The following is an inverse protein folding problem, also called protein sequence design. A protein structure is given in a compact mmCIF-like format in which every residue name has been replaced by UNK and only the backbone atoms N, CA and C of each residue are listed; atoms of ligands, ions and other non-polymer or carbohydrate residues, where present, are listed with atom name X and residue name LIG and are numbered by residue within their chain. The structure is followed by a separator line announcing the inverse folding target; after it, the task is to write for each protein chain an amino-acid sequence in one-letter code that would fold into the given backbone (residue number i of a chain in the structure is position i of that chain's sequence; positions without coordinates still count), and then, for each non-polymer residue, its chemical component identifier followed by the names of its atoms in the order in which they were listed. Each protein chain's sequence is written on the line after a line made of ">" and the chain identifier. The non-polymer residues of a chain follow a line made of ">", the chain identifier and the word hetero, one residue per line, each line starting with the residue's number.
data_IF_051595760898
#
_entry.id   IF_051595760898
#
_cell.length_a   1.000
_cell.length_b   1.000
_cell.length_c   1.000
_cell.angle_alpha   90.00
_cell.angle_beta   90.00
_cell.angle_gamma   90.00
#
_symmetry.space_group_name_H-M   'P 1'
#
loop_
_entity.id
_entity.type
_entity.pdbx_description
1 polymer ?
#
# COMPACT_ATOMS: atom_id res chain seq x y z
N UNK A 1 3.11 -35.88 16.70
CA UNK A 1 3.39 -34.77 17.53
C UNK A 1 4.57 -34.30 17.26
N UNK A 2 5.72 -35.11 17.41
CA UNK A 2 7.20 -33.86 17.17
C UNK A 2 6.98 -33.24 15.78
N UNK A 3 6.43 -33.61 14.95
CA UNK A 3 6.24 -32.55 13.72
C UNK A 3 5.01 -31.21 13.86
N UNK A 4 4.18 -31.51 14.94
CA UNK A 4 3.62 -30.26 15.20
C UNK A 4 4.00 -29.20 15.97
N UNK A 5 4.68 -29.66 17.10
CA UNK A 5 5.60 -29.46 18.04
C UNK A 5 6.75 -28.10 17.06
N UNK A 6 7.24 -29.09 15.95
CA UNK A 6 7.58 -28.22 15.56
C UNK A 6 7.48 -27.13 14.42
N UNK A 7 6.39 -27.55 13.70
CA UNK A 7 5.84 -26.37 12.60
C UNK A 7 5.33 -25.36 13.75
N UNK A 8 4.77 -25.34 15.38
CA UNK A 8 4.34 -24.29 15.84
C UNK A 8 5.62 -23.35 16.83
N UNK A 9 6.58 -24.04 16.60
CA UNK A 9 7.43 -23.73 16.79
C UNK A 9 8.44 -22.98 16.20
N UNK A 10 8.42 -23.10 14.71
CA UNK A 10 8.99 -22.32 13.78
C UNK A 10 8.21 -21.24 13.32
N UNK A 11 6.89 -21.51 13.39
CA UNK A 11 5.40 -20.25 13.33
C UNK A 11 5.88 -19.44 14.53
N UNK A 12 6.23 -19.45 15.44
CA UNK A 12 6.40 -18.48 16.58
C UNK A 12 7.57 -17.63 16.30
N UNK A 13 8.50 -18.67 16.31
CA UNK A 13 9.89 -18.06 15.89
C UNK A 13 9.95 -16.79 14.67
N UNK A 14 9.17 -17.26 13.52
CA UNK A 14 9.04 -15.98 12.26
C UNK A 14 7.96 -15.25 12.53
N UNK A 15 7.04 -15.42 13.50
CA UNK A 15 6.34 -14.32 13.59
C UNK A 15 6.88 -13.02 14.86
N UNK A 16 7.54 -13.81 15.87
CA UNK A 16 7.94 -13.02 16.70
C UNK A 16 9.25 -11.99 16.08
N UNK A 17 10.64 -12.94 15.48
CA UNK A 17 11.31 -11.90 14.59
C UNK A 17 10.55 -11.38 13.73
N UNK A 18 9.82 -11.44 12.77
CA UNK A 18 8.85 -10.66 11.72
C UNK A 18 8.21 -9.26 12.23
N UNK A 19 7.75 -9.79 13.75
CA UNK A 19 6.71 -8.65 14.47
C UNK A 19 7.87 -7.46 14.78
N UNK A 20 9.31 -8.25 15.66
CA UNK A 20 9.95 -7.41 16.04
C UNK A 20 10.36 -6.61 15.11
N UNK A 21 10.97 -6.80 14.09
CA UNK A 21 11.25 -6.18 12.55
C UNK A 21 10.63 -5.28 12.25
N UNK A 22 9.35 -5.20 12.17
CA UNK A 22 8.08 -4.07 11.62
C UNK A 22 7.74 -3.63 12.80
N UNK A 23 7.77 -3.91 14.04
CA UNK A 23 7.47 -3.27 15.20
C UNK A 23 8.50 -2.24 15.81
N UNK A 24 9.44 -2.63 15.53
CA UNK A 24 10.73 -1.33 15.75
C UNK A 24 10.71 -0.31 15.15
N UNK A 25 10.69 0.78 16.09
CA UNK A 25 10.16 2.06 15.47
C UNK A 25 11.19 2.96 14.56
N UNK A 26 12.65 2.39 14.64
CA UNK A 26 13.50 3.01 13.24
C UNK A 26 12.40 2.21 11.95
N UNK A 27 12.17 1.19 11.90
CA UNK A 27 11.94 0.45 10.59
C UNK A 27 9.93 1.53 10.22
N UNK A 28 9.15 1.68 11.89
CA UNK A 28 8.47 2.45 11.27
C UNK A 28 8.51 3.71 10.79
N UNK A 29 9.50 4.90 11.30
CA UNK A 29 9.85 6.04 11.38
C UNK A 29 10.43 6.04 9.69
N UNK A 30 11.09 4.99 9.17
CA UNK A 30 11.94 5.19 8.12
C UNK A 30 11.51 4.57 7.08
N UNK A 31 10.47 3.62 7.22
CA UNK A 31 9.79 2.74 6.07
C UNK A 31 9.28 3.56 4.74
N UNK A 32 9.01 4.58 5.06
CA UNK A 32 8.41 5.77 3.74
C UNK A 32 9.44 6.57 3.18
N UNK A 33 10.88 6.76 4.01
CA UNK A 33 12.00 6.88 2.58
C UNK A 33 12.44 5.94 2.18
N UNK A 34 12.23 4.98 2.98
CA UNK A 34 12.99 3.60 2.20
C UNK A 34 12.38 3.41 0.52
N UNK A 35 10.61 3.56 0.95
CA UNK A 35 9.96 3.51 -0.63
C UNK A 35 10.02 4.44 -1.26
N UNK A 36 10.66 5.84 -1.05
CA UNK A 36 10.68 7.25 -1.64
C UNK A 36 11.88 7.06 -2.34
N UNK A 37 13.39 6.52 -1.58
CA UNK A 37 14.35 6.14 -2.28
C UNK A 37 14.06 4.72 -3.10
N UNK A 38 13.32 3.58 -3.57
CA UNK A 38 12.88 2.86 -4.32
C UNK A 38 12.41 3.74 -5.24
N UNK A 39 11.63 4.53 -4.90
CA UNK A 39 10.40 5.01 -6.34
C UNK A 39 11.95 5.96 -7.17
N UNK A 40 12.44 6.43 -6.36
CA UNK A 40 13.46 7.52 -7.19
C UNK A 40 14.98 6.55 -8.01
N UNK A 41 15.07 5.50 -7.32
CA UNK A 41 16.27 4.86 -7.48
C UNK A 41 16.10 3.59 -8.39
N UNK A 42 14.92 3.07 -7.92
CA UNK A 42 14.73 2.30 -9.17
C UNK A 42 14.41 1.73 -9.94
N UNK A 43 14.28 2.88 -11.19
CA UNK A 43 14.23 2.84 -12.70
C UNK A 43 15.66 2.94 -12.92
N UNK A 44 16.59 2.99 -12.23
CA UNK A 44 18.03 3.01 -12.36
C UNK A 44 18.63 1.22 -12.74
N UNK A 45 17.33 0.29 -12.00
CA UNK A 45 17.79 -0.94 -12.45
C UNK A 45 17.85 -1.49 -13.15
N UNK A 46 16.50 -0.26 -14.38
CA UNK A 46 16.31 -0.80 -15.61
C UNK A 46 17.54 -1.17 -16.71
N UNK A 47 18.67 -0.28 -16.26
CA UNK A 47 20.07 -0.21 -16.78
C UNK A 47 20.61 -2.16 -16.71
N UNK A 48 20.62 -2.78 -15.92
CA UNK A 48 20.89 -3.82 -15.13
C UNK A 48 20.11 -5.27 -15.74
N UNK A 49 18.58 -4.96 -15.61
CA UNK A 49 18.23 -6.45 -15.86
C UNK A 49 17.25 -6.03 -17.52
N UNK A 50 17.80 -7.66 -17.58
CA UNK A 50 17.22 -8.04 -19.37
C UNK A 50 16.00 -7.89 -19.31
N UNK A 51 15.66 -7.35 -20.49
CA UNK A 51 14.56 -7.15 -21.15
C UNK A 51 13.89 -8.84 -21.86
N UNK A 52 14.85 -9.39 -21.58
CA UNK A 52 14.19 -10.83 -22.27
C UNK A 52 13.57 -11.74 -20.75
N UNK A 53 13.06 -11.29 -20.14
CA UNK A 53 12.87 -11.65 -18.62
C UNK A 53 11.21 -12.13 -18.74
N UNK A 54 10.64 -12.82 -18.60
CA UNK A 54 9.42 -13.18 -18.26
C UNK A 54 8.57 -12.01 -17.86
N UNK A 55 9.39 -11.06 -16.81
CA UNK A 55 8.24 -9.79 -16.25
C UNK A 55 8.78 -8.59 -17.38
N UNK A 56 9.04 -9.05 -18.28
CA UNK A 56 9.43 -7.54 -19.09
C UNK A 56 7.92 -7.48 -20.18
N UNK A 57 7.54 -8.20 -20.26
CA UNK A 57 5.65 -8.27 -20.48
C UNK A 57 5.05 -7.81 -20.16
N UNK A 58 4.57 -6.64 -19.98
CA UNK A 58 3.31 -6.17 -19.29
C UNK A 58 2.08 -6.84 -19.49
N UNK A 59 1.69 -7.51 -20.25
CA UNK A 59 0.27 -8.07 -20.20
C UNK A 59 1.25 -9.69 -19.66
N UNK A 60 2.00 -9.68 -18.75
CA UNK A 60 2.13 -11.08 -18.20
C UNK A 60 0.41 -10.89 -17.19
N UNK A 61 0.28 -12.35 -16.94
CA UNK A 61 -1.04 -12.58 -16.08
C UNK A 61 -1.06 -12.54 -14.77
N UNK A 62 0.28 -12.27 -13.89
CA UNK A 62 0.36 -12.25 -12.69
C UNK A 62 0.13 -10.85 -12.25
N UNK A 63 1.20 -9.90 -13.45
CA UNK A 63 0.77 -8.58 -13.10
C UNK A 63 -0.53 -7.82 -12.86
N UNK A 64 -1.09 -8.41 -13.67
CA UNK A 64 -2.71 -8.00 -14.22
C UNK A 64 -3.43 -8.06 -13.11
N UNK A 65 -3.45 -9.56 -12.68
CA UNK A 65 -4.25 -10.26 -11.53
C UNK A 65 -3.73 -9.72 -10.27
N UNK A 66 -2.76 -9.84 -9.81
CA UNK A 66 -2.44 -9.16 -8.47
C UNK A 66 -2.33 -7.61 -8.55
N UNK A 67 -2.10 -7.22 -9.03
CA UNK A 67 -2.39 -5.55 -9.22
C UNK A 67 -3.81 -4.67 -9.33
N UNK A 68 -4.85 -5.76 -10.47
CA UNK A 68 -6.12 -4.96 -10.30
C UNK A 68 -6.73 -5.79 -9.05
N UNK A 69 -6.38 -6.86 -8.65
CA UNK A 69 -6.69 -7.38 -7.51
C UNK A 69 -6.43 -6.73 -5.96
N UNK A 70 -5.37 -6.15 -5.78
CA UNK A 70 -4.25 -5.82 -4.88
C UNK A 70 -5.53 -5.20 -4.03
N UNK A 71 -6.47 -4.46 -4.19
CA UNK A 71 -7.40 -3.71 -3.09
C UNK A 71 -8.11 -5.34 -1.97
N UNK A 72 -8.14 -5.96 -3.57
CA UNK A 72 -9.47 -7.62 -2.46
C UNK A 72 -8.20 -8.47 -1.62
N UNK A 73 -7.43 -8.46 -1.65
CA UNK A 73 -6.05 -8.90 -0.77
C UNK A 73 -5.98 -8.72 0.16
N UNK A 74 -5.52 -7.05 -0.04
CA UNK A 74 -5.11 -6.04 0.96
C UNK A 74 -6.29 -6.10 2.49
N UNK A 75 -7.47 -5.57 1.49
CA UNK A 75 -8.56 -5.82 2.46
C UNK A 75 -8.92 -7.29 3.20
N UNK A 76 -9.06 -8.12 2.35
CA UNK A 76 -9.02 -9.86 3.19
C UNK A 76 -7.94 -10.00 3.91
N UNK A 77 -6.91 -9.94 3.71
CA UNK A 77 -5.58 -10.16 4.72
C UNK A 77 -5.44 -9.46 5.74
N UNK A 78 -5.35 -7.80 5.65
CA UNK A 78 -5.23 -6.96 6.52
C UNK A 78 -6.17 -6.93 7.20
N UNK A 79 -7.58 -6.44 6.76
CA UNK A 79 -9.15 -6.49 7.24
C UNK A 79 -9.24 -7.73 8.11
N UNK A 80 -9.11 -8.70 8.27
CA UNK A 80 -8.85 -9.75 8.72
C UNK A 80 -8.17 -10.19 9.62
N UNK A 81 -7.01 -9.23 9.26
CA UNK A 81 -6.07 -9.15 10.44
C UNK A 81 -6.15 -8.45 11.73
N UNK A 82 -6.47 -6.80 11.25
CA UNK A 82 -7.38 -5.96 12.47
C UNK A 82 -8.59 -6.23 13.02
N UNK A 83 -8.71 -6.50 12.10
CA UNK A 83 -10.87 -7.66 13.02
C UNK A 83 -9.78 -8.49 14.11
N UNK A 84 -9.24 -9.33 13.86
CA UNK A 84 -9.19 -10.20 14.67
C UNK A 84 -8.21 -9.83 16.34
N UNK A 85 -7.38 -8.92 15.66
CA UNK A 85 -5.68 -7.99 16.57
C UNK A 85 -7.44 -7.30 17.60
N UNK A 86 -8.36 -6.66 16.79
CA UNK A 86 -9.22 -5.69 17.65
C UNK A 86 -10.03 -6.69 18.59
N UNK A 87 -10.69 -7.80 17.77
CA UNK A 87 -11.48 -8.74 18.69
C UNK A 87 -11.31 -9.07 20.09
N UNK A 88 -9.99 -9.49 19.65
CA UNK A 88 -9.28 -10.53 20.55
C UNK A 88 -8.77 -9.81 21.75
N UNK A 89 -8.68 -8.52 21.92
CA UNK A 89 -8.13 -7.39 22.64
C UNK A 89 -9.79 -7.01 23.51
N UNK A 90 -10.95 -6.24 23.54
CA UNK A 90 -11.87 -5.60 23.40
C UNK A 90 -12.90 -6.53 23.42
N UNK A 91 -13.25 -7.55 22.38
CA UNK A 91 -14.33 -8.45 22.17
C UNK A 91 -15.53 -7.69 21.95
N UNK A 92 -15.60 -6.10 21.42
CA UNK A 92 -16.23 -5.49 20.90
C UNK A 92 -16.58 -5.01 19.22
N UNK A 93 -17.42 -5.98 18.80
CA UNK A 93 -17.65 -5.84 17.00
C UNK A 93 -17.70 -3.88 16.92
N UNK A 94 -18.41 -3.23 17.02
CA UNK A 94 -18.28 -1.82 17.06
C UNK A 94 -16.70 -1.13 17.00
N UNK A 95 -16.09 -1.75 17.57
CA UNK A 95 -14.89 -0.52 17.65
C UNK A 95 -14.07 -1.40 17.10
N UNK A 96 -14.37 -3.29 16.67
CA UNK A 96 -13.36 -3.67 15.40
C UNK A 96 -13.91 -2.81 14.36
N UNK A 97 -14.98 -2.86 13.61
CA UNK A 97 -15.41 -2.58 12.74
C UNK A 97 -15.27 -0.69 12.61
N UNK A 98 -14.70 0.12 13.55
CA UNK A 98 -14.12 1.02 13.86
C UNK A 98 -12.47 1.48 13.30
N UNK A 99 -11.86 0.53 13.79
CA UNK A 99 -11.06 0.21 13.19
C UNK A 99 -10.53 0.06 11.80
N UNK A 100 -11.49 -0.94 11.31
CA UNK A 100 -11.82 -1.64 9.88
C UNK A 100 -12.03 -0.51 9.02
N UNK A 101 -12.58 0.63 9.39
CA UNK A 101 -13.00 1.96 8.21
C UNK A 101 -11.73 2.62 8.11
N UNK A 102 -10.59 1.78 8.55
CA UNK A 102 -9.82 2.91 7.87
C UNK A 102 -8.80 2.69 6.67
N UNK A 103 -9.18 1.04 6.67
CA UNK A 103 -8.79 0.84 5.03
C UNK A 103 -10.04 1.06 4.19
N UNK A 104 -11.08 1.09 5.06
CA UNK A 104 -11.93 1.84 3.52
C UNK A 104 -11.80 2.82 3.20
N UNK A 105 -11.96 3.71 4.20
CA UNK A 105 -10.97 5.16 3.73
C UNK A 105 -10.12 5.27 3.24
N UNK A 106 -8.82 4.84 2.95
CA UNK A 106 -7.73 4.84 2.58
C UNK A 106 -8.18 4.27 1.01
N UNK A 107 -9.13 2.95 0.79
CA UNK A 107 -9.68 2.35 -0.45
C UNK A 107 -10.71 3.23 -1.09
N UNK A 108 -11.43 4.35 -0.62
CA UNK A 108 -12.10 5.14 -0.79
C UNK A 108 -11.19 6.51 -1.49
N UNK A 109 -10.46 6.83 -1.10
CA UNK A 109 -9.21 8.11 -1.03
C UNK A 109 -8.90 7.82 -2.38
N UNK A 110 -8.44 6.55 -2.13
CA UNK A 110 -7.86 5.97 -3.44
C UNK A 110 -8.49 5.85 -4.63
N UNK A 111 -10.25 5.67 -4.51
CA UNK A 111 -10.82 5.46 -6.05
C UNK A 111 -10.98 7.07 -6.16
N UNK A 112 -11.24 8.00 -5.36
CA UNK A 112 -11.15 9.59 -5.49
C UNK A 112 -10.18 9.76 -6.52
N UNK A 113 -8.72 9.93 -5.67
CA UNK A 113 -7.68 10.49 -6.42
C UNK A 113 -7.34 9.84 -7.76
N UNK A 114 -7.87 8.38 -8.12
CA UNK A 114 -8.17 7.94 -9.38
C UNK A 114 -8.73 8.79 -10.31
N UNK A 115 -10.24 8.67 -10.30
CA UNK A 115 -11.12 9.82 -10.60
C UNK A 115 -10.37 10.89 -10.63
N UNK A 116 -10.36 11.72 -9.71
CA UNK A 116 -9.77 13.03 -9.97
C UNK A 116 -8.52 13.18 -10.86
N UNK A 117 -7.58 12.22 -10.90
CA UNK A 117 -6.47 11.86 -12.14
C UNK A 117 -7.00 12.16 -13.18
N UNK A 118 -7.99 10.77 -13.60
CA UNK A 118 -8.83 11.19 -14.69
C UNK A 118 -9.54 11.96 -15.40
N UNK A 119 -9.98 12.69 -14.52
CA UNK A 119 -10.44 14.00 -14.64
C UNK A 119 -9.47 15.42 -15.40
N UNK A 120 -8.30 15.36 -14.22
CA UNK A 120 -7.36 15.91 -15.01
C UNK A 120 -6.30 15.96 -15.94
N UNK A 121 -6.10 14.83 -16.43
CA UNK A 121 -5.70 14.00 -17.03
C UNK A 121 -6.40 14.47 -18.62
N UNK A 122 -7.88 14.01 -18.56
CA UNK A 122 -8.87 15.01 -19.86
C UNK A 122 -8.66 16.04 -19.53
N UNK A 123 -8.47 17.27 -19.01
CA UNK A 123 -8.87 18.32 -18.73
C UNK A 123 -7.68 19.35 -19.38
N UNK A 124 -6.24 18.42 -19.01
CA UNK A 124 -5.17 19.07 -19.48
C UNK A 124 -4.39 18.59 -20.56
N UNK A 125 -4.88 16.96 -20.70
CA UNK A 125 -4.21 16.65 -22.03
C UNK A 125 -4.74 16.89 -23.01
N UNK A 126 -4.05 17.27 -24.36
CA UNK A 126 -4.60 17.08 -26.01
C UNK A 126 -4.27 15.98 -26.94
N UNK A 127 -4.94 16.35 -27.73
CA UNK A 127 -5.24 14.90 -28.72
C UNK A 127 -4.57 15.56 -30.26
N UNK A 128 -3.79 14.58 -30.62
CA UNK A 128 -2.92 15.13 -31.66
C UNK A 128 -2.78 14.55 -32.92
N UNK A 129 -3.54 14.72 -34.20
CA UNK A 129 -3.69 13.71 -35.52
C UNK A 129 -2.52 13.89 -35.97
N UNK A 130 -1.79 12.53 -36.87
CA UNK A 130 -0.87 12.81 -37.37
C UNK A 130 -0.82 13.00 -38.79
N UNK A 131 -0.20 14.06 -39.32
CA UNK A 131 -0.73 14.18 -41.26
C UNK A 131 0.73 13.66 -41.23
N UNK A 132 0.20 12.85 -42.40
CA UNK A 132 1.49 12.04 -43.06
C UNK A 132 1.52 12.96 -44.13
N UNK A 133 1.77 14.14 -44.12
CA UNK A 133 2.49 15.21 -44.64
C UNK A 133 3.82 15.52 -44.76
N UNK A 134 4.44 15.14 -45.83
CA UNK A 134 6.06 15.12 -46.21
C UNK A 134 6.24 16.72 -46.16
N UNK A 135 6.33 17.54 -44.86
CA UNK A 135 7.07 18.53 -44.67
C UNK A 135 8.73 18.37 -45.24
N UNK A 136 9.10 18.84 -45.99
CA UNK A 136 10.53 19.00 -46.27
C UNK A 136 11.85 18.44 -45.17
N UNK A 137 11.63 18.88 -43.95
CA UNK A 137 12.44 18.31 -42.64
C UNK A 137 12.04 17.17 -42.00
N UNK A 138 11.47 16.23 -42.64
CA UNK A 138 11.06 15.20 -42.33
C UNK A 138 10.48 14.76 -40.45
N UNK A 139 9.87 15.68 -40.19
CA UNK A 139 9.14 15.80 -39.47
C UNK A 139 7.47 15.88 -39.64
N UNK A 140 6.73 14.64 -38.90
CA UNK A 140 5.00 14.60 -38.69
C UNK A 140 4.56 15.75 -38.50
N UNK A 141 4.00 16.44 -39.28
CA UNK A 141 3.27 17.45 -38.86
C UNK A 141 1.78 16.58 -37.97
N UNK A 142 1.93 17.56 -36.55
CA UNK A 142 0.98 17.47 -35.56
C UNK A 142 0.15 18.52 -35.41
N UNK A 143 -1.18 17.76 -35.60
CA UNK A 143 -2.81 18.96 -35.48
C UNK A 143 -3.30 18.73 -34.51
N UNK A 144 -3.33 20.04 -33.91
CA UNK A 144 -3.87 19.74 -32.46
C UNK A 144 -5.72 19.93 -32.45
N UNK A 145 -5.68 18.72 -31.84
CA UNK A 145 -7.77 18.43 -31.81
C UNK A 145 -7.93 19.26 -30.75
N UNK A 146 -8.43 20.51 -30.36
CA UNK A 146 -9.39 20.39 -28.87
C UNK A 146 -10.56 20.08 -28.69
N UNK A 147 -10.86 19.73 -27.61
CA UNK A 147 -12.05 19.42 -26.93
C UNK A 147 -12.27 18.02 -26.77
N UNK A 148 -11.41 17.06 -27.29
CA UNK A 148 -11.67 15.15 -27.12
C UNK A 148 -11.38 14.44 -26.33
N UNK A 149 -11.94 14.16 -25.88
CA UNK A 149 -11.61 13.25 -24.55
C UNK A 149 -10.36 12.19 -24.98
N UNK A 150 -9.57 11.15 -23.93
CA UNK A 150 -8.63 10.96 -24.40
C UNK A 150 -9.31 9.41 -24.97
N UNK A 151 -10.17 8.95 -24.82
CA UNK A 151 -11.28 7.77 -25.30
C UNK A 151 -11.28 8.16 -26.52
N UNK A 152 -11.62 9.13 -26.93
CA UNK A 152 -12.37 9.71 -28.53
C UNK A 152 -11.07 9.36 -29.27
N UNK A 153 -10.26 10.27 -28.82
CA UNK A 153 -8.50 10.37 -29.09
C UNK A 153 -8.05 9.35 -29.94
N UNK A 154 -8.24 8.41 -28.99
CA UNK A 154 -7.29 7.00 -29.01
C UNK A 154 -7.96 6.34 -29.97
N UNK A 155 -9.28 6.15 -29.40
CA UNK A 155 -10.50 5.20 -30.77
C UNK A 155 -10.11 6.18 -32.35
N UNK A 156 -10.14 7.05 -32.22
CA UNK A 156 -9.45 7.64 -33.46
C UNK A 156 -8.32 7.31 -34.20
N UNK A 157 -7.72 6.68 -33.41
CA UNK A 157 -5.97 6.15 -33.80
C UNK A 157 -5.37 7.78 -33.58
N UNK A 158 -5.65 8.72 -32.65
CA UNK A 158 -4.48 9.16 -32.68
C UNK A 158 -4.12 9.55 -31.77
N UNK A 159 -2.63 10.16 -31.04
CA UNK A 159 -1.61 10.50 -30.22
C UNK A 159 -1.82 11.24 -29.17
N UNK A 160 -2.55 10.71 -27.91
CA UNK A 160 -2.54 11.42 -26.78
C UNK A 160 -1.56 12.31 -25.84
N UNK A 161 -1.30 13.48 -25.83
CA UNK A 161 -0.37 13.82 -24.40
C UNK A 161 -0.97 14.68 -23.67
N UNK A 162 -0.89 14.04 -22.40
CA UNK A 162 -1.32 14.70 -21.12
C UNK A 162 -0.47 14.65 -19.93
N UNK A 163 -0.39 15.17 -18.81
CA UNK A 163 0.03 14.91 -17.52
C UNK A 163 0.18 13.32 -16.87
N UNK A 164 0.32 12.05 -17.43
CA UNK A 164 0.06 10.89 -16.83
C UNK A 164 0.77 10.80 -15.29
N UNK A 165 -0.06 10.13 -14.35
CA UNK A 165 0.73 9.68 -13.58
C UNK A 165 0.56 8.59 -13.40
N UNK A 166 1.21 7.45 -12.38
CA UNK A 166 1.28 6.19 -12.34
C UNK A 166 0.62 5.63 -11.54
N UNK A 167 -0.49 5.60 -11.78
CA UNK A 167 -1.48 4.68 -10.93
C UNK A 167 -1.45 3.56 -10.31
N UNK A 168 -0.44 2.75 -10.96
CA UNK A 168 0.24 1.37 -10.45
C UNK A 168 1.31 1.59 -9.42
N UNK A 169 2.29 2.71 -9.15
CA UNK A 169 3.21 3.02 -8.30
C UNK A 169 2.51 3.63 -7.26
N UNK A 170 1.31 4.69 -7.39
CA UNK A 170 0.36 5.56 -6.89
C UNK A 170 -0.42 4.10 -6.22
N UNK A 171 -0.61 2.89 -6.21
CA UNK A 171 -1.72 2.17 -5.50
C UNK A 171 -0.38 1.02 -5.04
N UNK A 172 0.41 0.59 -5.57
CA UNK A 172 1.43 -0.05 -4.67
C UNK A 172 2.44 0.73 -3.38
N UNK A 173 2.22 1.87 -3.96
CA UNK A 173 3.13 2.78 -2.65
C UNK A 173 2.40 2.54 -1.09
N UNK A 174 0.71 3.18 -1.67
CA UNK A 174 -0.13 3.44 -1.21
C UNK A 174 -0.30 2.04 0.41
N UNK A 175 -0.53 0.64 -0.70
CA UNK A 175 -0.69 -0.37 -0.07
C UNK A 175 0.34 -1.07 0.92
N UNK A 176 1.75 -0.47 0.42
CA UNK A 176 2.72 -0.78 1.33
C UNK A 176 2.98 -0.17 2.78
N UNK A 177 2.58 0.92 2.42
CA UNK A 177 2.85 1.74 3.49
C UNK A 177 1.62 1.69 4.82
N UNK A 178 0.33 1.21 4.41
CA UNK A 178 -0.92 0.74 4.63
C UNK A 178 -0.49 -0.18 5.69
N UNK A 179 -0.01 -1.21 4.86
CA UNK A 179 0.50 -2.41 5.60
C UNK A 179 1.30 -2.69 6.06
N UNK A 180 2.36 -1.47 6.15
CA UNK A 180 3.54 -1.59 7.26
C UNK A 180 3.25 -0.93 8.63
N UNK A 181 2.08 -0.18 8.30
CA UNK A 181 1.36 0.66 9.62
C UNK A 181 0.26 0.06 10.56
N UNK A 182 -0.60 -0.93 9.68
CA UNK A 182 -1.06 -1.76 10.24
C UNK A 182 -0.49 -3.29 11.30
N UNK A 183 0.11 -3.47 10.57
CA UNK A 183 0.87 -4.26 11.18
C UNK A 183 1.65 -4.45 12.09
N UNK A 184 3.07 -3.19 12.02
CA UNK A 184 3.56 -3.02 12.97
C UNK A 184 3.07 -2.65 14.32
N UNK A 185 1.60 -2.96 14.64
CA UNK A 185 0.90 -2.98 15.80
C UNK A 185 1.48 -4.45 16.77
N UNK A 186 1.95 -5.42 15.82
CA UNK A 186 1.92 -6.81 16.91
C UNK A 186 3.24 -6.74 17.35
N UNK A 187 4.24 -5.94 17.18
CA UNK A 187 5.43 -6.41 17.93
C UNK A 187 5.27 -5.87 19.09
N UNK A 188 4.70 -4.09 19.36
CA UNK A 188 5.03 -3.83 20.91
C UNK A 188 3.31 -4.31 21.63
N UNK A 189 2.15 -5.21 20.76
CA UNK A 189 1.04 -6.21 21.00
C UNK A 189 1.96 -7.47 21.98
N UNK A 190 3.03 -8.22 21.34
CA UNK A 190 3.54 -9.33 21.91
C UNK A 190 4.51 -8.81 22.83
N UNK A 191 4.85 -7.94 22.80
CA UNK A 191 5.62 -7.40 24.00
C UNK A 191 5.43 -7.34 25.29
N UNK A 192 4.12 -6.49 24.47
CA UNK A 192 2.88 -6.53 26.06
C UNK A 192 2.63 -8.23 26.63
N UNK A 193 3.09 -9.04 26.32
CA UNK A 193 2.75 -10.23 26.26
C UNK A 193 0.92 -10.93 25.79
N UNK A 194 0.52 -9.88 24.93
CA UNK A 194 -0.61 -9.84 24.20
C UNK A 194 -0.51 -11.45 24.23
N UNK A 195 -1.70 -12.21 24.03
CA UNK A 195 -2.30 -13.58 23.67
C UNK A 195 -2.51 -13.87 21.65
N UNK A 196 -1.32 -14.79 22.17
CA UNK A 196 -1.02 -14.25 20.25
C UNK A 196 -1.57 -16.33 19.73
N UNK A 197 -2.93 -16.04 19.42
CA UNK A 197 -3.21 -17.49 18.77
C UNK A 197 -2.78 -17.94 17.42
N UNK A 198 -2.49 -19.27 17.00
CA UNK A 198 -2.08 -19.81 15.72
C UNK A 198 -2.72 -18.82 14.69
N UNK A 199 -3.82 -18.85 14.57
CA UNK A 199 -4.44 -17.95 13.30
C UNK A 199 -4.09 -16.11 13.39
N UNK A 200 -4.09 -16.01 14.31
CA UNK A 200 -3.42 -14.76 14.63
C UNK A 200 -2.40 -14.20 13.76
N UNK A 201 -1.25 -15.11 14.54
CA UNK A 201 0.07 -15.47 13.53
C UNK A 201 0.14 -15.74 12.24
N UNK A 202 -0.23 -16.97 11.97
CA UNK A 202 -0.69 -17.68 10.64
C UNK A 202 -1.18 -16.15 9.64
N UNK A 203 -1.91 -15.30 10.06
CA UNK A 203 -2.33 -14.26 9.24
C UNK A 203 -1.91 -12.71 9.15
N UNK A 204 -1.16 -12.81 10.18
CA UNK A 204 0.04 -11.55 10.57
C UNK A 204 0.87 -12.22 8.98
N UNK A 205 2.12 -13.38 9.62
CA UNK A 205 2.39 -14.02 8.20
C UNK A 205 2.14 -13.70 6.74
N UNK A 206 1.01 -14.22 6.36
CA UNK A 206 0.29 -13.63 5.01
C UNK A 206 0.26 -12.45 4.35
N UNK A 207 -0.15 -11.38 5.68
CA UNK A 207 0.35 -9.52 5.57
C UNK A 207 1.95 -9.41 5.51
N UNK A 208 3.15 -10.22 6.07
CA UNK A 208 3.90 -9.94 6.05
C UNK A 208 4.51 -10.02 4.45
N UNK A 209 4.19 -11.85 3.56
CA UNK A 209 4.32 -12.07 2.76
C UNK A 209 3.80 -11.22 1.68
N UNK A 210 2.55 -10.59 1.93
CA UNK A 210 1.92 -9.55 0.80
C UNK A 210 2.34 -8.26 0.98
N UNK A 211 3.05 -7.71 2.09
CA UNK A 211 4.29 -6.84 1.82
C UNK A 211 5.04 -7.23 1.21
N UNK A 212 6.00 -7.86 1.07
CA UNK A 212 7.10 -8.50 0.41
C UNK A 212 6.62 -8.54 -0.96
N UNK A 213 5.56 -9.24 -1.43
CA UNK A 213 5.01 -9.30 -2.91
C UNK A 213 4.23 -7.65 -3.41
N UNK A 214 3.91 -7.08 -2.70
CA UNK A 214 3.71 -5.25 -2.91
C UNK A 214 5.36 -4.60 -3.10
N UNK A 215 6.24 -4.97 -2.61
CA UNK A 215 7.66 -4.20 -2.59
C UNK A 215 8.05 -4.69 -3.61
N UNK A 216 7.66 -6.32 -4.28
CA UNK A 216 8.47 -6.70 -5.24
C UNK A 216 7.62 -6.48 -6.58
N UNK A 217 6.36 -5.91 -6.88
CA UNK A 217 5.75 -5.38 -7.48
C UNK A 217 6.07 -4.44 -8.46
N UNK A 218 6.57 -3.61 -6.93
CA UNK A 218 6.79 -2.48 -7.06
C UNK A 218 8.21 -2.38 -8.03
N UNK A 219 9.32 -3.11 -7.54
CA UNK A 219 10.32 -3.41 -8.08
C UNK A 219 10.30 -3.58 -9.47
N UNK A 220 9.69 -4.79 -9.47
CA UNK A 220 9.80 -5.42 -11.37
C UNK A 220 8.67 -3.93 -11.95
N UNK A 221 8.09 -3.30 -11.60
CA UNK A 221 7.64 -2.16 -12.46
C UNK A 221 8.27 -0.93 -12.62
N UNK A 222 9.36 -0.65 -11.43
CA UNK A 222 10.16 0.56 -11.69
C UNK A 222 11.36 -0.17 -12.73
N UNK A 223 11.81 -1.11 -12.66
CA UNK A 223 13.07 -1.59 -13.72
C UNK A 223 12.69 -2.21 -14.74
N UNK A 224 11.50 -2.65 -14.76
CA UNK A 224 11.06 -3.22 -16.62
C UNK A 224 10.19 -1.99 -17.19
N UNK A 225 9.54 -1.31 -16.61
CA UNK A 225 8.79 -0.17 -17.40
C UNK A 225 8.59 1.30 -16.79
N UNK A 226 10.50 1.81 -16.67
CA UNK A 226 10.60 2.92 -16.16
C UNK A 226 10.11 4.09 -16.92
N UNK A 227 9.11 5.25 -16.12
CA UNK A 227 8.46 6.01 -16.55
C UNK A 227 8.84 7.26 -15.70
N UNK A 228 9.68 8.07 -16.02
CA UNK A 228 9.91 9.45 -15.58
C UNK A 228 9.39 10.71 -16.00
N UNK A 229 8.23 11.48 -15.50
CA UNK A 229 8.12 11.69 -14.05
C UNK A 229 7.32 11.14 -13.62
N UNK A 230 6.40 10.32 -14.06
CA UNK A 230 4.81 10.04 -14.06
C UNK A 230 5.15 9.27 -12.97
N UNK A 231 5.74 7.82 -12.83
CA UNK A 231 6.27 7.14 -11.65
C UNK A 231 6.29 7.90 -10.21
N UNK A 232 7.28 8.93 -10.35
CA UNK A 232 7.94 9.57 -9.14
C UNK A 232 6.45 10.17 -8.68
N UNK A 233 5.76 10.63 -9.53
CA UNK A 233 4.67 11.64 -9.16
C UNK A 233 3.50 10.68 -8.16
N UNK A 234 3.62 9.64 -9.06
CA UNK A 234 2.38 8.37 -7.90
C UNK A 234 2.70 8.09 -7.07
N UNK A 235 4.09 7.87 -6.76
CA UNK A 235 4.81 7.47 -5.64
C UNK A 235 4.72 8.23 -4.59
N UNK A 236 4.84 10.01 -4.86
CA UNK A 236 4.66 10.85 -3.77
C UNK A 236 3.23 11.49 -3.54
N UNK A 237 1.93 11.10 -4.44
CA UNK A 237 1.01 10.77 -4.04
C UNK A 237 0.92 9.53 -3.03
N UNK A 238 1.04 8.49 -3.05
CA UNK A 238 0.90 7.22 -1.87
C UNK A 238 1.72 7.95 -0.69
N UNK A 239 2.43 8.56 -0.86
CA UNK A 239 3.21 9.18 0.21
C UNK A 239 2.38 10.09 1.16
N UNK A 240 1.61 10.83 0.07
CA UNK A 240 1.13 12.33 0.77
C UNK A 240 -0.16 11.32 1.48
N UNK A 241 -1.19 10.51 0.53
CA UNK A 241 -1.96 10.61 1.00
C UNK A 241 -1.82 9.71 2.61
N UNK A 242 -0.89 8.92 2.76
CA UNK A 242 -0.82 7.97 3.56
C UNK A 242 -0.13 9.30 5.12
N UNK A 243 0.48 10.36 5.02
CA UNK A 243 0.87 10.96 5.48
C UNK A 243 -0.46 11.71 6.20
N UNK A 244 -1.18 11.94 5.61
CA UNK A 244 -2.23 12.73 5.70
C UNK A 244 -3.15 11.96 6.43
N UNK A 245 -3.17 10.98 6.08
CA UNK A 245 -4.15 9.10 7.13
C UNK A 245 -3.51 9.10 8.38
N UNK A 246 -2.21 9.01 8.58
CA UNK A 246 -1.54 8.02 9.61
C UNK A 246 -1.40 9.26 10.57
N UNK A 247 -0.49 10.22 9.78
CA UNK A 247 0.03 11.34 10.48
C UNK A 247 -0.29 12.58 11.23
N UNK A 248 -1.53 12.56 10.34
CA UNK A 248 -2.58 13.55 10.30
C UNK A 248 -3.74 13.75 11.27
N UNK A 249 -4.98 12.80 9.89
CA UNK A 249 -6.55 12.61 10.29
C UNK A 249 -6.17 11.38 12.04
N UNK A 250 -5.52 10.39 11.40
CA UNK A 250 -5.52 9.35 12.50
C UNK A 250 -4.95 9.89 14.02
N UNK A 251 -4.17 10.91 13.90
CA UNK A 251 -3.05 11.52 15.27
C UNK A 251 -4.34 11.88 16.07
N UNK A 252 -5.88 12.30 15.16
CA UNK A 252 -6.60 13.63 15.92
C UNK A 252 -7.37 12.74 17.21
N UNK A 253 -6.65 11.17 17.66
CA UNK A 253 -7.62 10.60 18.45
C UNK A 253 -9.01 9.88 17.85
N UNK A 254 -9.47 9.04 18.52
CA UNK A 254 -10.39 8.84 18.80
C UNK A 254 -11.88 9.59 18.72
N UNK A 255 -12.29 10.10 17.65
CA UNK A 255 -13.67 11.21 17.71
C UNK A 255 -14.50 10.08 16.35
N UNK A 256 -15.97 10.71 16.73
CA UNK A 256 -16.43 10.08 15.98
C UNK A 256 -16.39 10.07 14.05
N UNK A 257 -15.80 11.03 13.99
CA UNK A 257 -15.02 10.87 12.56
C UNK A 257 -13.72 10.39 12.38
N UNK A 258 -12.81 9.96 13.38
CA UNK A 258 -11.44 9.81 13.18
C UNK A 258 -11.38 8.19 13.93
N UNK A 259 -10.82 7.04 13.19
CA UNK A 259 -10.70 5.80 13.66
C UNK A 259 -9.27 5.48 14.45
N UNK A 260 -8.80 6.77 14.60
CA UNK A 260 -7.87 6.86 15.77
C UNK A 260 -6.44 5.65 15.36
N UNK A 261 -5.32 6.41 15.86
CA UNK A 261 -3.91 5.59 15.17
C UNK A 261 -4.02 3.87 15.46
N UNK A 262 -3.30 3.05 14.87
CA UNK A 262 -2.81 2.06 15.02
C UNK A 262 -2.78 1.41 16.58
N UNK A 263 -3.31 0.45 16.86
CA UNK A 263 -2.12 0.63 18.47
C UNK A 263 -2.83 1.50 19.59
N UNK A 264 -3.13 2.80 19.30
CA UNK A 264 -3.79 3.43 20.02
C UNK A 264 -5.16 3.53 21.05
N UNK A 265 -5.20 3.27 22.36
CA UNK A 265 -6.31 2.43 22.90
C UNK A 265 -5.97 0.99 23.11
N UNK A 266 -5.73 0.17 22.26
CA UNK A 266 -5.29 -1.40 22.55
C UNK A 266 -4.30 -1.68 23.48
N UNK A 267 -2.71 -1.00 23.02
CA UNK A 267 -1.87 -0.83 24.82
C UNK A 267 -2.13 0.05 25.44
N UNK A 268 -2.68 1.24 25.09
CA UNK A 268 -3.00 2.04 26.96
C UNK A 268 -3.41 1.10 27.90
N UNK A 269 -4.64 0.50 27.40
CA UNK A 269 -5.39 -0.33 28.53
C UNK A 269 -4.81 -1.89 28.88
N UNK A 270 -3.96 -2.22 28.59
CA UNK A 270 -3.13 -3.34 28.70
C UNK A 270 -2.30 -2.96 30.19
N UNK A 271 -1.62 -1.75 29.41
CA UNK A 271 -0.65 -0.64 30.78
C UNK A 271 -1.78 -1.00 32.29
N UNK A 272 -2.76 -0.11 31.75
CA UNK A 272 -4.12 0.14 33.11
C UNK A 272 -3.75 -1.26 33.91
N UNK A 273 -4.59 -2.26 33.12
CA UNK A 273 -5.27 -3.62 33.56
C UNK A 273 -3.61 -4.24 34.60
N UNK A 274 -2.69 -4.33 33.82
CA UNK A 274 -1.48 -4.72 34.58
C UNK A 274 -0.98 -4.12 36.12
N UNK A 275 -1.25 -2.86 35.52
CA UNK A 275 -1.21 -2.15 36.86
C UNK A 275 -2.02 -1.89 37.90
N UNK A 276 -3.35 -2.11 37.51
CA UNK A 276 -4.44 -2.47 38.62
C UNK A 276 -4.30 -4.10 39.39
N UNK A 277 -3.91 -5.31 38.47
CA UNK A 277 -3.64 -6.69 39.02
C UNK A 277 -1.98 -6.47 39.88
N UNK A 278 -1.21 -5.96 39.46
CA UNK A 278 -0.07 -5.29 40.33
C UNK A 278 -0.22 -4.66 41.80
N UNK A 279 -1.17 -3.76 42.18
CA UNK A 279 -1.83 -3.14 43.08
C UNK A 279 -3.04 -3.73 43.76
N UNK A 280 -3.76 -5.19 43.20
CA UNK A 280 -4.49 -5.94 44.23
C UNK A 280 -3.39 -6.96 44.86
N UNK A 281 -2.10 -6.99 44.44
CA UNK A 281 -1.05 -8.38 44.80
C UNK A 281 -0.68 -8.11 46.44
N UNK A 282 -0.09 -6.85 46.08
CA UNK A 282 0.08 -5.92 47.31
C UNK A 282 -0.46 -5.55 48.39
N UNK A 283 -1.75 -5.77 48.37
CA UNK A 283 -3.35 -5.39 49.20
C UNK A 283 -3.55 -6.87 49.84
#
# INVERSE_FOLDING_TARGET
>A
MWVQMFLNTVLVVLTDLAARFLGNTAFRQHFHLLLSAVVVFGPTLSLWVSQHSIFAKKSHFLYRLFLHSGWGWTFIFVGSFVFLLSFSIRRSLLLSLHHLSRLAVAGGLWLGFCKLLDLLENTTGSCYESLNVEVANGQPLLVLREGESKKECLKGGMVWRGYEVSEDVFFLCLCCLLLAEETAVFGPYLSLGGVSEAPLRILFLFCVLLLGLWIFLLLCLLAYFPRFPTQLLGGALGCLIWRGLYQGWYRMGPSWCSPGRPGHGLLSTKNEAEDAESKNHYN
#
